data_IF_009748130823
#
_entry.id   IF_009748130823
#
_cell.length_a   1.000
_cell.length_b   1.000
_cell.length_c   1.000
_cell.angle_alpha   90.00
_cell.angle_beta   90.00
_cell.angle_gamma   90.00
#
_symmetry.space_group_name_H-M   'P 1'
#
loop_
_entity.id
_entity.type
_entity.pdbx_description
1 polymer ?
#
# COMPACT_ATOMS: atom_id res chain seq x y z
N UNK A 1 -11.43 12.37 -7.78
CA UNK A 1 -10.55 12.05 -6.78
C UNK A 1 -9.39 11.72 -7.22
N UNK A 2 -8.17 12.82 -6.86
CA UNK A 2 -6.63 12.05 -7.12
C UNK A 2 -6.29 10.93 -6.45
N UNK A 3 -5.18 10.50 -7.17
CA UNK A 3 -4.79 9.06 -6.27
C UNK A 3 -4.52 9.30 -5.29
N UNK A 4 -3.62 10.32 -4.61
CA UNK A 4 -3.40 10.78 -3.04
C UNK A 4 -4.57 10.50 -2.28
N UNK A 5 -5.59 11.05 -2.58
CA UNK A 5 -6.89 11.52 -1.73
C UNK A 5 -7.63 9.51 -1.86
N UNK A 6 -7.59 8.96 -3.36
CA UNK A 6 -7.50 7.66 -3.08
C UNK A 6 -7.08 6.42 -2.53
N UNK A 7 -5.85 6.81 -2.10
CA UNK A 7 -4.95 5.84 -1.65
C UNK A 7 -4.76 6.37 0.31
N UNK A 8 -4.95 7.54 0.25
CA UNK A 8 -5.27 7.91 1.52
C UNK A 8 -6.87 7.31 2.54
N UNK A 9 -8.18 7.24 1.50
CA UNK A 9 -8.97 6.36 2.00
C UNK A 9 -8.77 5.26 2.21
N UNK A 10 -7.64 4.31 1.75
CA UNK A 10 -7.21 3.22 2.46
C UNK A 10 -6.13 2.97 3.50
N UNK A 11 -5.95 4.20 4.21
CA UNK A 11 -5.15 4.04 5.21
C UNK A 11 -3.53 4.87 4.92
N UNK A 12 -3.15 4.61 3.50
CA UNK A 12 -1.90 5.55 3.29
C UNK A 12 -1.83 6.83 3.66
N UNK A 13 -0.72 7.30 3.53
CA UNK A 13 -0.39 8.80 4.59
C UNK A 13 1.00 8.60 3.02
N UNK A 14 1.20 9.76 2.36
CA UNK A 14 2.41 10.14 1.50
C UNK A 14 3.30 10.91 2.35
N UNK A 15 4.44 10.31 2.10
CA UNK A 15 5.86 9.74 3.21
C UNK A 15 6.79 10.51 2.05
N UNK A 16 8.06 11.21 2.52
CA UNK A 16 9.53 11.19 2.28
C UNK A 16 8.84 11.82 1.08
N UNK A 17 9.05 11.93 -0.67
CA UNK A 17 8.67 12.58 -1.73
C UNK A 17 7.56 11.95 -2.42
N UNK A 18 7.17 12.48 -3.77
CA UNK A 18 5.98 12.25 -3.90
C UNK A 18 5.80 11.07 -4.66
N UNK A 19 5.10 10.16 -4.73
CA UNK A 19 5.11 8.62 -4.89
C UNK A 19 5.07 7.51 -3.86
N UNK A 20 5.64 7.96 -2.73
CA UNK A 20 5.58 7.33 -1.70
C UNK A 20 4.77 7.36 -0.95
N UNK A 21 4.45 5.93 -0.26
CA UNK A 21 3.15 5.64 0.28
C UNK A 21 3.56 4.74 1.74
N UNK A 22 3.02 4.77 2.91
CA UNK A 22 2.85 4.26 4.05
C UNK A 22 1.63 3.94 4.52
N UNK A 23 1.25 3.15 4.90
CA UNK A 23 0.47 2.33 6.04
C UNK A 23 0.79 2.14 7.24
N UNK A 24 0.94 3.15 8.17
CA UNK A 24 1.91 2.11 9.41
C UNK A 24 1.00 1.07 10.09
N UNK A 25 -0.07 0.76 9.73
CA UNK A 25 -0.49 -0.51 10.97
C UNK A 25 -0.23 -1.47 10.56
N UNK A 26 0.12 -1.23 9.38
CA UNK A 26 0.72 -2.65 8.34
C UNK A 26 2.18 -2.82 7.91
N UNK A 27 2.89 -1.84 8.28
CA UNK A 27 4.23 -1.17 8.16
C UNK A 27 4.57 -1.36 6.90
N UNK A 28 3.27 -1.36 6.05
CA UNK A 28 3.45 -1.30 4.79
C UNK A 28 3.74 -0.32 3.58
N UNK A 29 4.70 -0.31 2.59
CA UNK A 29 5.57 0.85 2.02
C UNK A 29 5.16 0.69 0.41
N UNK A 30 4.89 1.09 -0.80
CA UNK A 30 4.40 1.60 -1.98
C UNK A 30 4.90 2.46 -2.16
N UNK A 31 5.71 2.42 -3.51
CA UNK A 31 6.39 3.57 -4.25
C UNK A 31 5.50 2.88 -5.56
N UNK A 32 5.05 4.31 -5.93
CA UNK A 32 4.14 4.43 -7.45
C UNK A 32 4.76 5.31 -8.06
N UNK A 33 4.88 5.25 -9.46
CA UNK A 33 5.34 6.14 -10.46
C UNK A 33 4.84 5.78 -11.77
N UNK A 34 4.19 6.67 -12.93
CA UNK A 34 4.02 6.11 -14.03
C UNK A 34 2.61 5.51 -13.91
N UNK A 35 1.80 5.57 -12.65
CA UNK A 35 0.35 4.96 -12.64
C UNK A 35 0.65 3.47 -12.87
N UNK A 36 1.99 2.91 -12.31
CA UNK A 36 2.53 1.39 -11.71
C UNK A 36 3.19 1.28 -10.07
N UNK A 37 3.07 -0.02 -9.44
CA UNK A 37 3.44 0.04 -8.42
C UNK A 37 5.02 -0.36 -8.77
N UNK A 38 6.11 0.73 -8.56
CA UNK A 38 7.68 0.11 -8.95
C UNK A 38 7.92 -0.59 -7.22
N UNK A 39 7.75 -0.31 -6.57
CA UNK A 39 8.63 -1.05 -5.05
C UNK A 39 7.67 -1.20 -4.27
N UNK A 40 7.56 -2.40 -3.41
CA UNK A 40 6.97 -2.49 -2.17
C UNK A 40 7.97 -3.00 -1.02
N UNK A 41 7.44 -2.81 0.32
CA UNK A 41 8.28 -3.18 1.45
C UNK A 41 7.18 -3.84 2.60
N UNK A 42 6.79 -4.74 2.64
CA UNK A 42 6.38 -5.12 4.25
C UNK A 42 7.23 -5.59 5.37
N UNK A 43 6.49 -5.92 6.45
CA UNK A 43 6.74 -5.44 7.50
C UNK A 43 7.65 -7.13 7.46
N UNK A 44 8.55 -7.55 8.38
CA UNK A 44 9.17 -8.55 8.64
C UNK A 44 8.83 -9.47 9.77
N UNK A 45 8.44 -10.62 9.65
CA UNK A 45 7.71 -11.64 10.63
C UNK A 45 7.81 -11.33 12.15
N UNK A 46 9.33 -10.85 12.29
CA UNK A 46 9.38 -10.65 13.75
C UNK A 46 8.38 -8.89 14.16
N UNK A 47 8.46 -8.56 13.04
CA UNK A 47 7.80 -7.27 13.34
C UNK A 47 6.17 -6.90 13.97
N UNK A 48 5.90 -8.41 13.34
CA UNK A 48 4.09 -8.41 13.67
C UNK A 48 3.83 -8.32 15.20
N UNK A 49 2.49 -7.47 15.38
CA UNK A 49 1.95 -7.24 16.78
C UNK A 49 0.63 -7.33 16.63
N UNK A 50 -0.02 -7.03 15.43
CA UNK A 50 -1.47 -7.09 15.44
C UNK A 50 -2.03 -8.38 14.50
N UNK A 51 -1.42 -9.26 14.24
CA UNK A 51 -1.59 -10.48 13.31
C UNK A 51 -1.36 -11.39 14.28
N UNK A 52 -1.96 -12.56 14.76
CA UNK A 52 -2.29 -14.05 14.60
C UNK A 52 -0.85 -14.57 13.94
N UNK A 53 -0.44 -14.67 12.53
CA UNK A 53 0.37 -14.87 12.06
C UNK A 53 0.44 -14.26 10.67
N UNK A 54 1.57 -14.57 10.18
CA UNK A 54 2.38 -13.76 8.55
C UNK A 54 1.44 -13.83 7.27
N UNK A 55 0.73 -15.16 7.17
CA UNK A 55 -0.02 -15.63 6.40
C UNK A 55 -1.56 -14.74 6.27
N UNK A 56 -1.66 -14.42 7.43
CA UNK A 56 -3.12 -13.54 7.80
C UNK A 56 -2.54 -11.86 7.52
N UNK A 57 -1.22 -11.57 7.77
CA UNK A 57 -1.26 -10.14 7.16
C UNK A 57 -0.69 -10.16 5.92
N UNK A 58 -0.10 -11.12 5.03
CA UNK A 58 0.31 -11.14 4.03
C UNK A 58 -1.31 -11.23 2.89
N UNK A 59 -2.37 -11.63 3.85
CA UNK A 59 -3.13 -11.42 2.54
C UNK A 59 -3.83 -9.77 2.57
N UNK A 60 -4.20 -9.74 3.81
CA UNK A 60 -4.13 -8.25 3.61
C UNK A 60 -3.71 -7.34 3.03
N UNK A 61 -2.06 -7.58 2.84
CA UNK A 61 -1.48 -6.98 2.04
C UNK A 61 -1.76 -6.79 0.95
N UNK A 62 -2.24 -8.44 0.33
CA UNK A 62 -2.53 -8.67 -1.31
C UNK A 62 -3.51 -8.12 -1.64
N UNK A 63 -4.32 -7.98 -0.56
CA UNK A 63 -5.90 -7.12 -0.78
C UNK A 63 -5.67 -5.89 -0.96
N UNK A 64 -5.35 -5.39 -0.06
CA UNK A 64 -4.73 -3.99 -0.28
C UNK A 64 -3.87 -3.65 -1.85
N UNK A 65 -2.94 -4.50 -2.29
CA UNK A 65 -2.22 -3.81 -3.23
C UNK A 65 -3.47 -4.00 -4.56
N UNK A 66 -4.19 -4.98 -4.57
CA UNK A 66 -5.31 -5.30 -5.30
C UNK A 66 -6.19 -4.16 -5.89
N UNK A 67 -6.39 -3.65 -4.37
CA UNK A 67 -7.24 -2.34 -4.62
C UNK A 67 -6.70 -1.72 -5.27
N UNK A 68 -5.33 -1.25 -4.77
CA UNK A 68 -4.36 -0.30 -5.69
C UNK A 68 -3.92 -0.06 -6.80
N UNK A 69 -3.78 -1.52 -7.51
CA UNK A 69 -3.80 -1.99 -8.61
C UNK A 69 -5.29 -1.30 -9.53
N UNK A 70 -6.56 -1.77 -8.61
CA UNK A 70 -7.73 -1.52 -9.47
C UNK A 70 -7.67 -0.07 -9.80
N UNK A 71 -7.21 0.87 -8.36
CA UNK A 71 -7.32 2.71 -8.56
C UNK A 71 -6.43 2.85 -9.81
N UNK A 72 -5.19 2.23 -10.07
CA UNK A 72 -4.04 2.81 -10.97
C UNK A 72 -4.93 2.29 -12.05
N UNK A 73 -5.41 1.50 -12.82
CA UNK A 73 -5.62 0.95 -13.62
C UNK A 73 -7.01 1.51 -14.02
N UNK A 74 -7.73 2.32 -13.32
CA UNK A 74 -9.31 3.36 -13.71
C UNK A 74 -8.39 4.84 -13.96
N UNK A 75 -7.16 5.20 -13.77
CA UNK A 75 -6.67 6.04 -13.45
C UNK A 75 -5.85 6.45 -14.62
N UNK A 76 -5.69 5.62 -15.39
CA UNK A 76 -4.86 5.41 -17.02
C UNK A 76 -5.95 6.09 -17.94
N UNK A 77 -6.85 5.98 -17.57
CA UNK A 77 -7.87 6.52 -18.85
C UNK A 77 -8.08 8.19 -18.61
#
# INVERSE_FOLDING_TARGET
MTLKEKLKALGFEEVYEHNEYLRRDLDLYVYIRYNKIKYIQVAKVWELKNFSNYTEYLNKVNHLLNQIESILYDSEE
#
